data_IF_692157509522
#
_entry.id   IF_692157509522
#
_cell.length_a   1.000
_cell.length_b   1.000
_cell.length_c   1.000
_cell.angle_alpha   90.00
_cell.angle_beta   90.00
_cell.angle_gamma   90.00
#
_symmetry.space_group_name_H-M   'P 1'
#
loop_
_entity.id
_entity.type
_entity.pdbx_description
1 polymer ?
#
# COMPACT_ATOMS: atom_id res chain seq x y z
N UNK A 1 -67.75 66.72 10.42
CA UNK A 1 -66.36 66.44 11.34
C UNK A 1 -66.31 64.89 10.79
N UNK A 2 -65.59 64.38 9.96
CA UNK A 2 -65.29 62.55 10.23
C UNK A 2 -64.63 62.59 9.72
N UNK A 3 -63.84 61.93 10.82
CA UNK A 3 -62.07 61.39 11.15
C UNK A 3 -62.03 60.19 10.14
N UNK A 4 -61.11 60.19 9.64
CA UNK A 4 -60.56 59.04 8.39
C UNK A 4 -60.14 58.19 9.33
N UNK A 5 -59.74 57.25 9.51
CA UNK A 5 -59.07 56.19 10.43
C UNK A 5 -58.47 55.59 9.26
N UNK A 6 -56.70 56.02 8.86
CA UNK A 6 -55.82 55.50 8.05
C UNK A 6 -55.83 54.25 8.55
N UNK A 7 -55.98 52.94 8.22
CA UNK A 7 -55.84 51.31 8.76
C UNK A 7 -55.14 51.12 7.55
N UNK A 8 -53.26 51.29 8.68
CA UNK A 8 -52.05 50.79 7.56
C UNK A 8 -52.02 49.52 7.99
N UNK A 9 -52.27 48.57 6.81
CA UNK A 9 -51.74 47.11 7.27
C UNK A 9 -50.67 46.93 6.66
N UNK A 10 -49.95 46.20 7.82
CA UNK A 10 -48.07 45.90 7.82
C UNK A 10 -48.83 44.47 7.04
N UNK A 11 -48.06 44.05 6.14
CA UNK A 11 -48.14 42.97 5.47
C UNK A 11 -46.54 42.30 5.93
N UNK A 12 -46.84 41.70 6.80
CA UNK A 12 -45.94 40.90 7.04
C UNK A 12 -44.95 40.17 6.39
N UNK A 13 -43.96 40.65 5.48
CA UNK A 13 -43.16 39.82 4.31
C UNK A 13 -42.64 38.76 5.55
N UNK A 14 -42.96 37.72 4.98
CA UNK A 14 -42.21 36.02 5.41
C UNK A 14 -41.19 35.88 4.71
N UNK A 15 -39.77 36.61 5.16
CA UNK A 15 -38.43 35.95 4.70
C UNK A 15 -38.32 34.58 4.69
N UNK A 16 -39.11 33.67 3.83
CA UNK A 16 -38.52 32.61 3.13
C UNK A 16 -36.89 32.73 3.36
N UNK A 17 -36.39 32.62 4.44
CA UNK A 17 -35.25 31.73 4.28
C UNK A 17 -35.00 30.22 4.26
N UNK A 18 -34.94 29.94 3.21
CA UNK A 18 -34.52 28.90 2.39
C UNK A 18 -33.04 28.51 2.92
N UNK A 19 -33.02 27.89 4.31
CA UNK A 19 -32.02 27.31 4.56
C UNK A 19 -31.47 25.91 3.91
N UNK A 20 -31.22 26.39 2.42
CA UNK A 20 -30.44 25.25 1.70
C UNK A 20 -29.53 24.72 2.70
N UNK A 21 -30.23 23.83 3.64
CA UNK A 21 -29.43 22.73 4.14
C UNK A 21 -28.66 21.82 2.78
N UNK A 22 -27.37 22.19 2.53
CA UNK A 22 -26.78 21.98 1.84
C UNK A 22 -26.69 20.71 2.48
N UNK A 23 -27.17 19.39 2.24
CA UNK A 23 -27.13 17.94 2.50
C UNK A 23 -25.50 17.84 2.62
N UNK A 24 -24.40 18.38 3.04
CA UNK A 24 -23.02 17.86 2.97
C UNK A 24 -23.12 15.90 2.88
N UNK A 25 -23.04 15.68 1.16
CA UNK A 25 -22.77 14.60 0.95
C UNK A 25 -21.86 14.03 2.30
N UNK A 26 -22.70 13.61 3.25
CA UNK A 26 -21.48 12.57 4.15
C UNK A 26 -20.65 11.48 3.46
N UNK A 27 -19.84 12.39 2.39
CA UNK A 27 -19.16 10.80 1.78
C UNK A 27 -18.18 10.01 2.74
N UNK A 28 -19.14 8.94 3.09
CA UNK A 28 -19.30 7.77 3.94
C UNK A 28 -17.36 8.17 4.15
N UNK A 29 -16.62 8.23 5.39
CA UNK A 29 -14.83 8.24 5.58
C UNK A 29 -14.57 6.72 5.24
N UNK A 30 -14.47 6.84 3.48
CA UNK A 30 -14.14 5.54 2.59
C UNK A 30 -12.83 5.81 2.37
N UNK A 31 -11.97 4.83 2.94
CA UNK A 31 -10.71 4.56 2.76
C UNK A 31 -10.45 4.30 1.46
N UNK A 32 -10.03 4.74 0.38
CA UNK A 32 -9.59 4.17 -1.10
C UNK A 32 -8.72 3.75 -1.20
N UNK A 33 -8.26 3.41 0.13
CA UNK A 33 -6.63 3.02 0.30
C UNK A 33 -6.96 1.09 0.13
N UNK A 34 -8.18 0.74 0.91
CA UNK A 34 -8.50 -0.35 0.83
C UNK A 34 -8.82 -0.86 -0.01
N UNK A 35 -8.64 -0.23 -1.40
CA UNK A 35 -9.37 -0.81 -2.80
C UNK A 35 -7.86 -1.30 -2.80
N UNK A 36 -6.78 -0.62 -2.41
CA UNK A 36 -5.56 -0.80 -3.45
C UNK A 36 -4.81 -2.78 -2.82
N UNK A 37 -4.74 -3.22 -3.84
CA UNK A 37 -4.29 -4.60 -3.50
C UNK A 37 -2.92 -4.94 -4.36
N UNK A 38 -1.60 -4.58 -3.35
CA UNK A 38 -0.30 -4.67 -4.14
C UNK A 38 0.47 -5.75 -4.84
N UNK A 39 -0.40 -6.61 -4.67
CA UNK A 39 -0.06 -7.83 -4.88
C UNK A 39 -0.32 -7.80 -7.21
N UNK A 40 -1.40 -7.13 -7.20
CA UNK A 40 -1.35 -6.92 -9.04
C UNK A 40 -0.61 -6.99 -9.51
N UNK A 41 0.18 -7.09 -10.64
CA UNK A 41 1.03 -7.28 -11.28
C UNK A 41 2.45 -7.99 -10.84
N UNK A 42 2.08 -8.75 -9.82
CA UNK A 42 3.40 -9.42 -9.04
C UNK A 42 3.58 -10.93 -10.12
N UNK A 43 2.60 -10.98 -10.85
CA UNK A 43 2.81 -12.88 -11.37
C UNK A 43 3.04 -12.20 -13.22
N UNK A 44 3.43 -13.34 -13.70
CA UNK A 44 3.60 -12.88 -15.30
C UNK A 44 4.43 -12.08 -15.86
N UNK A 45 3.94 -11.37 -16.33
CA UNK A 45 5.06 -10.39 -17.07
C UNK A 45 4.67 -8.65 -15.99
N UNK A 46 4.24 -8.42 -15.65
CA UNK A 46 3.63 -7.60 -14.74
C UNK A 46 4.63 -6.59 -14.25
N UNK A 47 6.27 -7.56 -13.35
CA UNK A 47 6.74 -6.82 -12.62
C UNK A 47 6.88 -5.74 -11.95
N UNK A 48 5.78 -6.15 -10.73
CA UNK A 48 5.64 -4.76 -9.57
C UNK A 48 5.74 -5.64 -8.36
N UNK A 49 6.13 -5.24 -7.22
CA UNK A 49 6.28 -5.95 -6.11
C UNK A 49 5.34 -5.36 -4.92
N UNK A 50 4.88 -5.92 -4.30
CA UNK A 50 4.02 -6.32 -3.17
C UNK A 50 4.15 -5.30 -1.85
N UNK A 51 5.53 -4.23 -1.54
CA UNK A 51 6.17 -4.21 -0.53
C UNK A 51 5.72 -2.69 0.15
N UNK A 52 6.00 -2.23 1.45
CA UNK A 52 5.83 -1.18 1.76
C UNK A 52 6.30 0.21 0.85
N UNK A 53 5.44 1.08 0.53
CA UNK A 53 5.71 2.50 -0.26
C UNK A 53 4.61 3.26 -0.29
N UNK A 54 4.39 4.34 0.00
CA UNK A 54 3.78 5.80 0.43
C UNK A 54 4.09 6.69 -0.99
N UNK A 55 2.99 7.25 -1.54
CA UNK A 55 2.68 7.93 -2.44
C UNK A 55 4.35 9.09 -2.38
N UNK A 56 5.18 9.61 -3.14
CA UNK A 56 5.93 10.23 -3.23
C UNK A 56 7.34 10.02 -2.07
N UNK A 57 7.30 8.67 -1.85
CA UNK A 57 8.07 8.07 -0.54
C UNK A 57 9.78 8.09 -1.11
N UNK A 58 10.83 8.38 -0.80
CA UNK A 58 11.77 7.76 -1.35
C UNK A 58 12.56 6.16 -0.97
N UNK A 59 11.75 5.56 -0.33
CA UNK A 59 11.59 3.98 -0.06
C UNK A 59 10.30 3.35 -0.59
N UNK A 60 10.91 2.11 -1.04
CA UNK A 60 9.94 1.48 -2.21
C UNK A 60 10.86 -0.32 -1.33
N UNK A 61 10.57 -0.31 -0.15
CA UNK A 61 10.50 -1.34 0.66
C UNK A 61 10.18 -2.80 0.64
N UNK A 62 10.35 -3.79 -0.25
CA UNK A 62 10.05 -4.64 -0.94
C UNK A 62 10.58 -6.39 -0.52
N UNK A 63 9.86 -7.54 -0.42
CA UNK A 63 10.89 -8.71 -0.36
C UNK A 63 11.45 -8.55 -1.25
N UNK A 64 13.09 -9.45 -1.51
CA UNK A 64 13.39 -10.28 -2.34
C UNK A 64 13.10 -11.97 -2.59
N UNK A 65 13.08 -12.17 -4.17
CA UNK A 65 13.03 -13.93 -3.78
C UNK A 65 14.17 -14.29 -3.74
N UNK A 66 15.33 -13.36 -4.69
CA UNK A 66 16.39 -14.06 -4.69
C UNK A 66 17.00 -14.64 -6.18
N UNK A 67 15.87 -14.73 -6.11
CA UNK A 67 16.32 -15.53 -7.66
C UNK A 67 16.24 -14.88 -9.15
N UNK A 68 17.49 -15.26 -9.86
CA UNK A 68 17.48 -14.23 -11.30
C UNK A 68 16.11 -15.06 -12.35
N UNK A 69 15.71 -13.61 -13.21
CA UNK A 69 14.79 -14.61 -14.42
C UNK A 69 13.99 -12.76 -14.84
N UNK A 70 13.82 -12.93 -16.00
CA UNK A 70 12.78 -11.69 -16.41
C UNK A 70 11.60 -11.43 -16.03
N UNK A 71 11.03 -12.68 -15.24
CA UNK A 71 9.90 -12.17 -14.26
C UNK A 71 10.18 -11.68 -13.41
N UNK A 72 11.06 -11.15 -12.91
CA UNK A 72 11.14 -11.34 -11.12
C UNK A 72 12.73 -9.75 -11.07
N UNK A 73 12.30 -8.79 -12.46
CA UNK A 73 13.27 -7.90 -12.59
C UNK A 73 12.73 -6.82 -11.23
N UNK A 74 11.25 -6.75 -10.85
CA UNK A 74 10.78 -6.45 -9.68
C UNK A 74 11.64 -6.42 -7.95
N UNK A 75 12.36 -8.13 -8.00
CA UNK A 75 12.61 -8.32 -7.22
C UNK A 75 11.53 -9.07 -6.75
N UNK A 76 10.59 -9.33 -6.61
CA UNK A 76 9.43 -10.53 -6.61
C UNK A 76 8.85 -11.13 -7.95
N UNK A 77 8.20 -12.08 -7.24
CA UNK A 77 7.49 -12.94 -8.23
C UNK A 77 6.50 -13.97 -7.84
N UNK A 78 5.39 -13.66 -7.75
CA UNK A 78 4.36 -14.06 -6.87
C UNK A 78 4.36 -16.16 -6.73
N UNK A 79 4.92 -16.66 -7.73
CA UNK A 79 4.54 -17.92 -7.77
C UNK A 79 5.50 -18.73 -6.91
N UNK A 80 6.97 -17.78 -6.40
CA UNK A 80 7.73 -18.02 -5.85
C UNK A 80 7.52 -18.22 -4.57
N UNK A 81 8.61 -18.78 -3.89
CA UNK A 81 8.13 -19.66 -2.31
C UNK A 81 9.45 -19.27 -1.50
N UNK A 82 10.19 -18.25 -2.14
CA UNK A 82 11.58 -18.24 -1.18
C UNK A 82 11.61 -16.42 -1.21
N UNK A 83 12.43 -15.81 0.30
CA UNK A 83 12.85 -14.73 0.03
C UNK A 83 13.80 -14.83 0.39
N UNK A 84 14.98 -13.95 -0.21
CA UNK A 84 16.12 -13.88 0.14
C UNK A 84 17.00 -12.52 0.64
N UNK A 85 15.74 -11.57 1.21
CA UNK A 85 16.20 -10.07 1.91
C UNK A 85 14.54 -9.48 1.51
N UNK A 86 15.46 -7.83 2.39
CA UNK A 86 14.05 -6.72 2.14
C UNK A 86 14.58 -6.08 1.90
N UNK A 87 14.99 -5.18 0.49
CA UNK A 87 15.53 -4.18 -0.24
C UNK A 87 14.83 -3.36 0.37
N UNK A 88 14.95 -1.90 -0.09
CA UNK A 88 14.70 -0.28 -0.33
C UNK A 88 14.56 0.30 -0.98
N UNK A 89 14.76 -0.58 -1.89
CA UNK A 89 15.11 0.17 -3.70
C UNK A 89 14.20 -0.74 -4.62
N UNK A 90 13.12 -0.88 -5.42
CA UNK A 90 12.45 -1.44 -6.23
C UNK A 90 12.37 -0.81 -7.85
N UNK A 91 12.50 -1.32 -8.67
CA UNK A 91 11.84 -0.42 -10.26
C UNK A 91 10.67 -1.48 -10.23
N UNK A 92 9.36 -0.70 -10.69
CA UNK A 92 8.34 -1.53 -11.52
C UNK A 92 8.17 -1.50 -12.90
N UNK A 93 7.45 -2.53 -13.72
CA UNK A 93 7.30 -2.38 -14.90
C UNK A 93 8.73 -3.17 -15.40
N UNK A 94 8.54 -3.29 -17.30
CA UNK A 94 9.50 -3.97 -17.70
C UNK A 94 10.74 -3.07 -18.05
N UNK A 95 11.99 -3.90 -17.56
CA UNK A 95 13.14 -2.93 -18.03
C UNK A 95 14.60 -4.01 -17.88
N UNK A 96 15.31 -2.73 -16.42
CA UNK A 96 16.38 -3.89 -16.27
C UNK A 96 16.21 -4.65 -14.87
N UNK A 97 16.79 -5.14 -14.41
CA UNK A 97 16.51 -5.73 -13.14
C UNK A 97 17.94 -4.92 -12.53
N UNK A 98 17.47 -3.65 -11.65
CA UNK A 98 18.69 -3.06 -10.66
C UNK A 98 18.07 -2.10 -9.46
N UNK A 99 18.85 -1.36 -8.91
CA UNK A 99 18.22 -1.30 -7.49
C UNK A 99 18.59 -2.19 -6.20
N UNK A 100 17.84 -2.76 -5.66
CA UNK A 100 17.72 -3.76 -4.48
C UNK A 100 18.35 -3.33 -3.76
N UNK A 101 18.66 -1.87 -3.49
CA UNK A 101 19.81 -1.56 -2.67
C UNK A 101 19.60 -0.90 -0.96
N UNK A 102 20.55 -1.61 0.13
CA UNK A 102 20.36 -1.73 1.29
C UNK A 102 19.26 -2.87 1.50
N UNK A 103 19.69 -4.18 1.66
CA UNK A 103 18.98 -5.28 1.77
C UNK A 103 19.17 -5.70 3.01
N UNK A 104 18.37 -6.54 3.72
CA UNK A 104 17.89 -7.09 5.26
C UNK A 104 17.68 -8.50 4.72
N UNK A 105 17.88 -9.61 5.88
CA UNK A 105 18.25 -10.56 5.91
C UNK A 105 17.72 -11.28 7.37
N UNK A 106 16.86 -11.24 7.79
CA UNK A 106 16.81 -11.89 9.25
C UNK A 106 16.97 -13.24 9.39
N UNK A 107 17.90 -13.26 10.24
CA UNK A 107 17.89 -14.58 10.32
C UNK A 107 18.22 -15.18 11.61
N UNK A 108 17.53 -16.39 12.31
CA UNK A 108 18.13 -17.25 13.84
C UNK A 108 19.41 -18.18 13.69
N UNK A 109 20.30 -17.85 15.01
CA UNK A 109 21.27 -19.01 14.76
C UNK A 109 21.08 -20.25 15.21
N UNK A 110 21.83 -21.73 14.44
CA UNK A 110 22.27 -21.21 13.32
C UNK A 110 21.88 -21.02 11.77
N UNK A 111 21.96 -20.40 11.34
CA UNK A 111 21.39 -20.60 10.16
C UNK A 111 22.30 -21.14 8.91
N UNK A 112 21.64 -21.51 7.52
CA UNK A 112 22.26 -21.71 6.71
C UNK A 112 22.29 -21.27 5.28
N UNK A 113 23.67 -20.80 4.66
CA UNK A 113 23.77 -20.46 3.60
C UNK A 113 23.03 -21.13 2.83
N UNK A 114 22.51 -21.18 1.12
CA UNK A 114 22.83 -22.38 0.06
C UNK A 114 23.38 -21.63 -0.92
N UNK A 115 23.65 -22.44 -1.61
CA UNK A 115 24.82 -22.44 -3.09
C UNK A 115 23.56 -21.22 -3.90
N UNK A 116 24.97 -20.17 -4.61
CA UNK A 116 24.47 -19.17 -5.70
C UNK A 116 23.08 -19.83 -6.50
N UNK A 117 22.22 -18.62 -6.94
CA UNK A 117 21.77 -17.85 -6.47
C UNK A 117 21.06 -16.92 -5.05
N UNK A 118 20.63 -18.28 -4.46
CA UNK A 118 19.92 -18.19 -3.09
C UNK A 118 20.77 -17.26 -2.14
N UNK A 119 21.86 -17.83 -1.66
CA UNK A 119 22.18 -17.54 -0.85
C UNK A 119 21.81 -17.43 0.62
N UNK A 120 21.31 -16.91 1.54
CA UNK A 120 20.89 -16.68 3.11
C UNK A 120 19.17 -16.39 2.34
N UNK A 121 18.58 -17.21 2.48
CA UNK A 121 17.09 -17.49 1.99
C UNK A 121 16.12 -18.07 3.30
N UNK A 122 15.09 -17.71 2.93
CA UNK A 122 14.01 -18.65 4.19
C UNK A 122 12.50 -18.84 3.13
N UNK A 123 12.18 -19.79 3.19
CA UNK A 123 10.62 -20.73 2.44
C UNK A 123 9.76 -19.59 3.37
N UNK A 124 8.75 -19.86 2.43
CA UNK A 124 7.22 -18.48 2.84
C UNK A 124 6.19 -19.30 2.66
N UNK A 125 5.09 -18.66 2.69
CA UNK A 125 4.13 -18.92 1.68
C UNK A 125 2.60 -17.84 2.19
N UNK A 126 2.16 -17.38 0.84
CA UNK A 126 0.95 -16.77 0.40
C UNK A 126 -0.36 -17.04 1.84
N UNK A 127 -0.31 -18.10 2.04
CA UNK A 127 -1.36 -18.12 3.51
C UNK A 127 -0.82 -17.13 5.05
N UNK A 128 0.76 -17.02 4.45
CA UNK A 128 1.17 -15.93 6.21
C UNK A 128 1.92 -14.63 5.56
N UNK A 129 1.71 -14.40 4.09
CA UNK A 129 1.35 -12.83 3.73
C UNK A 129 0.34 -12.03 3.62
N UNK A 130 0.49 -11.13 3.64
CA UNK A 130 -0.13 -10.26 3.69
C UNK A 130 0.57 -8.45 2.90
N UNK A 131 -0.48 -7.77 2.24
CA UNK A 131 0.13 -6.57 1.67
C UNK A 131 -1.56 -5.51 1.73
N UNK A 132 -0.71 -4.24 1.79
CA UNK A 132 -1.97 -3.47 1.94
C UNK A 132 -1.16 -1.82 1.28
N UNK A 133 -1.91 -0.68 1.21
CA UNK A 133 -0.98 0.54 1.08
C UNK A 133 -0.05 0.74 1.95
N UNK A 134 0.73 1.11 1.55
CA UNK A 134 2.40 1.00 2.41
C UNK A 134 2.44 0.56 3.75
N UNK A 135 1.39 -1.12 3.84
CA UNK A 135 2.12 -2.28 4.68
C UNK A 135 2.54 -3.68 3.83
N UNK A 136 3.01 -4.62 4.33
CA UNK A 136 3.48 -5.45 3.77
C UNK A 136 3.97 -6.59 5.11
N UNK A 137 3.67 -7.72 4.85
CA UNK A 137 4.27 -8.84 6.40
C UNK A 137 4.28 -9.89 5.71
N UNK A 138 4.92 -10.82 5.98
CA UNK A 138 5.23 -12.30 6.33
C UNK A 138 6.01 -12.81 7.35
N UNK A 139 5.36 -14.48 6.90
CA UNK A 139 6.31 -15.05 8.16
C UNK A 139 7.43 -15.96 7.76
N UNK A 140 8.98 -15.39 7.80
CA UNK A 140 10.04 -16.52 7.46
C UNK A 140 10.40 -17.82 7.75
N UNK A 141 9.67 -18.87 7.42
CA UNK A 141 9.62 -20.13 8.20
C UNK A 141 10.46 -20.37 8.51
N UNK A 142 11.77 -20.76 7.69
CA UNK A 142 12.73 -21.56 8.03
C UNK A 142 13.38 -20.69 9.52
N UNK A 143 13.26 -19.74 9.65
CA UNK A 143 13.84 -18.96 10.80
C UNK A 143 12.63 -18.68 12.21
N UNK A 144 11.25 -18.84 11.95
CA UNK A 144 10.00 -18.57 12.55
C UNK A 144 9.61 -17.16 12.84
N UNK A 145 10.33 -16.06 12.04
CA UNK A 145 10.44 -15.01 11.96
C UNK A 145 9.22 -14.18 11.65
N UNK A 146 8.13 -13.29 11.92
CA UNK A 146 7.50 -12.28 11.04
C UNK A 146 8.04 -11.40 10.87
N UNK A 147 8.23 -10.80 9.81
CA UNK A 147 8.55 -9.25 9.46
C UNK A 147 7.56 -8.89 8.87
N UNK A 148 7.29 -7.36 9.36
CA UNK A 148 6.54 -6.31 8.86
C UNK A 148 7.31 -5.23 8.33
N UNK A 149 6.89 -4.59 7.18
CA UNK A 149 7.37 -3.38 6.45
C UNK A 149 6.44 -2.46 6.46
N UNK A 150 6.69 -1.19 6.86
CA UNK A 150 6.30 0.04 6.95
C UNK A 150 7.09 1.04 6.20
N UNK A 151 6.47 1.85 5.33
CA UNK A 151 6.83 3.18 5.14
C UNK A 151 6.77 4.25 5.04
N UNK A 152 7.29 5.89 5.66
CA UNK A 152 6.68 6.84 5.79
C UNK A 152 7.09 7.65 4.33
N UNK A 153 5.98 8.93 4.70
CA UNK A 153 6.58 10.12 3.57
C UNK A 153 7.94 10.53 3.13
N UNK A 154 9.12 10.35 4.24
CA UNK A 154 10.11 11.04 4.34
C UNK A 154 11.30 9.45 4.40
#
# INVERSE_FOLDING_TARGET
MKILRSICTVLPVLLLSSCMQRDALKVADECYADYVNPFIGTDFTGNTYPGAQVPFGMVQLSPDNGLPGWDRISGYFYPDSTIAGFSHTHLSGTGAGDLYDISFMPVTLPYKEAEEPLGIHSRFSHADEAASAGYYRVLLKDYGINVELTATER
#
